data_IF_022623249878
#
_entry.id   IF_022623249878
#
_cell.length_a   1.000
_cell.length_b   1.000
_cell.length_c   1.000
_cell.angle_alpha   90.00
_cell.angle_beta   90.00
_cell.angle_gamma   90.00
#
_symmetry.space_group_name_H-M   'P 1'
#
loop_
_entity.id
_entity.type
_entity.pdbx_description
1 polymer ?
#
# COMPACT_ATOMS: atom_id res chain seq x y z
N UNK A 1 22.97 -39.68 66.08
CA UNK A 1 22.08 -39.11 66.02
C UNK A 1 21.80 -38.41 64.53
N UNK A 2 21.57 -38.95 63.30
CA UNK A 2 21.88 -39.14 62.33
C UNK A 2 21.10 -39.71 61.09
N UNK A 3 19.76 -40.16 61.58
CA UNK A 3 19.45 -40.70 60.52
C UNK A 3 18.12 -39.88 59.84
N UNK A 4 17.50 -38.59 60.33
CA UNK A 4 16.80 -37.52 60.24
C UNK A 4 17.48 -36.73 58.97
N UNK A 5 18.63 -36.66 59.46
CA UNK A 5 19.54 -35.73 58.93
C UNK A 5 19.66 -36.81 57.07
N UNK A 6 20.33 -37.55 57.52
CA UNK A 6 19.99 -38.08 55.87
C UNK A 6 18.79 -38.30 55.08
N UNK A 7 17.70 -38.54 55.17
CA UNK A 7 16.03 -38.28 55.01
C UNK A 7 15.35 -37.16 54.99
N UNK A 8 16.23 -35.84 55.57
CA UNK A 8 16.14 -34.51 55.33
C UNK A 8 16.87 -34.22 53.97
N UNK A 9 17.97 -34.61 53.75
CA UNK A 9 19.29 -34.46 52.81
C UNK A 9 18.26 -35.26 51.38
N UNK A 10 17.87 -36.90 51.16
CA UNK A 10 17.37 -37.31 50.33
C UNK A 10 16.07 -36.35 50.40
N UNK A 11 15.05 -35.97 50.81
CA UNK A 11 14.11 -35.34 50.31
C UNK A 11 14.20 -34.03 49.04
N UNK A 12 15.49 -33.38 50.37
CA UNK A 12 15.92 -31.96 49.43
C UNK A 12 16.25 -32.62 48.10
N UNK A 13 16.99 -33.34 47.75
CA UNK A 13 17.41 -34.04 46.34
C UNK A 13 16.19 -34.48 45.35
N UNK A 14 15.40 -34.94 46.17
CA UNK A 14 14.56 -35.66 45.13
C UNK A 14 13.94 -34.57 44.94
N UNK A 15 13.12 -33.33 45.86
CA UNK A 15 12.77 -32.03 45.86
C UNK A 15 13.61 -31.01 44.56
N UNK A 16 14.78 -31.07 44.61
CA UNK A 16 15.65 -30.19 42.89
C UNK A 16 15.69 -30.91 41.70
N UNK A 17 15.46 -32.89 41.97
CA UNK A 17 15.40 -33.12 40.50
C UNK A 17 13.59 -33.05 39.83
N UNK A 18 12.99 -32.61 40.82
CA UNK A 18 11.40 -32.38 40.32
C UNK A 18 11.66 -31.16 39.95
N UNK A 19 12.35 -30.34 40.49
CA UNK A 19 12.38 -28.77 39.96
C UNK A 19 13.06 -27.95 39.18
N UNK A 20 14.02 -28.75 38.47
CA UNK A 20 14.58 -28.57 37.12
C UNK A 20 14.70 -29.08 35.89
N UNK A 21 13.31 -29.64 36.06
CA UNK A 21 12.90 -30.71 34.73
C UNK A 21 11.10 -29.88 34.35
N UNK A 22 10.41 -28.88 35.17
CA UNK A 22 9.34 -28.94 34.94
C UNK A 22 9.04 -27.45 34.63
N UNK A 23 9.65 -26.21 34.62
CA UNK A 23 9.37 -24.92 34.19
C UNK A 23 9.79 -24.65 32.75
N UNK A 24 10.50 -25.27 31.65
CA UNK A 24 10.96 -24.56 30.65
C UNK A 24 10.36 -25.48 29.31
N UNK A 25 9.41 -26.77 29.41
CA UNK A 25 8.53 -27.00 28.36
C UNK A 25 7.03 -26.93 28.20
N UNK A 26 6.72 -25.70 29.24
CA UNK A 26 5.56 -25.05 28.83
C UNK A 26 5.80 -23.60 28.38
N UNK A 27 7.20 -22.85 28.42
CA UNK A 27 7.20 -21.63 27.82
C UNK A 27 7.25 -21.79 26.05
N UNK A 28 8.16 -23.14 25.56
CA UNK A 28 8.40 -23.14 24.06
C UNK A 28 7.30 -23.54 23.73
N UNK A 29 6.08 -24.28 23.87
CA UNK A 29 4.83 -24.67 23.50
C UNK A 29 4.04 -23.33 23.03
N UNK A 30 4.37 -22.50 24.15
CA UNK A 30 3.58 -21.15 24.16
C UNK A 30 3.99 -20.25 23.02
N UNK A 31 5.76 -19.99 22.70
CA UNK A 31 5.89 -18.96 21.66
C UNK A 31 5.73 -19.99 20.59
N UNK A 32 5.95 -21.10 20.18
CA UNK A 32 5.45 -21.52 18.68
C UNK A 32 3.97 -21.72 18.80
N UNK A 33 3.26 -21.97 19.91
CA UNK A 33 2.02 -21.59 19.72
C UNK A 33 1.15 -19.79 19.55
N UNK A 34 2.32 -18.93 20.02
CA UNK A 34 1.92 -17.72 19.86
C UNK A 34 2.29 -17.10 18.30
N UNK A 35 3.39 -17.42 17.69
CA UNK A 35 3.91 -17.44 16.31
C UNK A 35 2.69 -18.18 15.59
N UNK A 36 2.24 -19.03 15.82
CA UNK A 36 1.33 -20.18 14.47
C UNK A 36 -0.29 -18.95 14.69
N UNK A 37 -0.66 -18.43 16.05
CA UNK A 37 -1.67 -17.10 15.97
C UNK A 37 -1.73 -16.40 14.99
N UNK A 38 -0.11 -15.77 15.11
CA UNK A 38 -0.25 -14.73 14.75
C UNK A 38 -0.38 -15.00 12.99
N UNK A 39 0.29 -15.83 12.78
CA UNK A 39 0.06 -16.14 11.13
C UNK A 39 -1.01 -16.59 10.58
N UNK A 40 -1.97 -17.36 11.52
CA UNK A 40 -3.38 -16.92 11.02
C UNK A 40 -3.78 -16.28 10.96
N UNK A 41 -4.13 -14.80 11.61
CA UNK A 41 -4.48 -13.72 11.94
C UNK A 41 -4.27 -12.95 10.94
N UNK A 42 -2.42 -12.49 10.24
CA UNK A 42 -2.10 -12.10 8.96
C UNK A 42 -2.49 -12.97 7.81
N UNK A 43 -2.30 -14.01 8.02
CA UNK A 43 -3.24 -14.69 6.75
C UNK A 43 -4.44 -14.40 6.54
N UNK A 44 -5.48 -14.52 7.74
CA UNK A 44 -7.05 -13.91 7.54
C UNK A 44 -7.28 -12.74 6.85
N UNK A 45 -6.27 -11.93 7.59
CA UNK A 45 -6.60 -10.63 6.71
C UNK A 45 -5.72 -10.38 5.21
N UNK A 46 -5.02 -11.30 5.01
CA UNK A 46 -4.63 -11.00 3.70
C UNK A 46 -5.57 -11.70 2.87
N UNK A 47 -6.24 -13.06 3.00
CA UNK A 47 -7.41 -13.16 2.31
C UNK A 47 -8.93 -12.26 2.85
N UNK A 48 -9.10 -11.53 3.33
CA UNK A 48 -9.97 -10.81 3.30
C UNK A 48 -9.39 -9.69 2.57
N UNK A 49 -8.24 -9.16 2.52
CA UNK A 49 -8.28 -8.17 1.13
C UNK A 49 -7.84 -8.85 -0.03
N UNK A 50 -7.41 -9.73 -0.43
CA UNK A 50 -7.64 -10.32 -1.43
C UNK A 50 -8.85 -10.64 -2.54
N UNK A 51 -9.97 -11.05 -1.13
CA UNK A 51 -11.24 -11.13 -1.77
C UNK A 51 -11.90 -9.21 -2.06
N UNK A 52 -11.71 -8.35 -1.00
CA UNK A 52 -11.89 -6.92 -1.30
C UNK A 52 -10.91 -5.99 -2.26
N UNK A 53 -10.03 -6.76 -3.16
CA UNK A 53 -9.57 -6.34 -3.98
C UNK A 53 -10.17 -7.00 -5.37
N UNK A 54 -11.47 -6.82 -5.44
CA UNK A 54 -11.64 -7.15 -7.11
C UNK A 54 -11.74 -6.62 -8.04
N UNK A 55 -11.49 -7.29 -9.47
CA UNK A 55 -11.52 -6.40 -10.71
C UNK A 55 -12.57 -5.28 -10.74
N UNK A 56 -12.15 -4.02 -10.45
CA UNK A 56 -12.70 -3.03 -10.63
C UNK A 56 -12.71 -2.76 -11.80
N UNK A 57 -13.83 -2.79 -13.10
CA UNK A 57 -13.94 -2.21 -14.19
C UNK A 57 -13.94 -0.87 -14.13
N UNK A 58 -12.72 0.00 -14.79
CA UNK A 58 -12.91 1.23 -14.77
C UNK A 58 -13.49 2.04 -15.75
N UNK A 59 -13.55 1.20 -17.11
CA UNK A 59 -13.89 1.55 -18.46
C UNK A 59 -15.48 2.92 -18.13
N UNK A 60 -16.68 2.14 -17.90
CA UNK A 60 -17.44 3.04 -17.80
C UNK A 60 -18.18 3.69 -16.31
N UNK A 61 -16.94 4.27 -15.43
CA UNK A 61 -17.17 4.97 -14.41
C UNK A 61 -16.35 6.50 -15.03
N UNK A 62 -16.93 7.54 -14.21
CA UNK A 62 -16.99 8.65 -14.12
C UNK A 62 -15.21 9.59 -13.16
N UNK A 63 -14.93 10.41 -13.76
CA UNK A 63 -13.76 11.03 -12.79
C UNK A 63 -14.12 11.16 -11.52
N UNK A 64 -15.49 11.78 -11.52
CA UNK A 64 -15.72 11.59 -9.54
C UNK A 64 -15.45 10.16 -9.14
N UNK A 65 -16.24 9.35 -9.78
CA UNK A 65 -15.64 7.85 -8.72
C UNK A 65 -14.54 7.64 -9.20
N UNK A 66 -13.73 7.08 -10.07
CA UNK A 66 -12.20 7.33 -10.50
C UNK A 66 -11.46 7.46 -9.29
N UNK A 67 -11.85 8.95 -9.03
CA UNK A 67 -11.11 9.76 -8.36
C UNK A 67 -11.57 9.11 -6.44
N UNK A 68 -12.62 8.50 -6.39
CA UNK A 68 -13.14 8.05 -4.79
C UNK A 68 -12.29 6.58 -4.98
N UNK A 69 -12.74 5.92 -5.86
CA UNK A 69 -11.87 5.03 -6.10
C UNK A 69 -10.22 5.21 -5.61
N UNK A 70 -9.23 5.37 -6.07
CA UNK A 70 -8.36 5.93 -6.04
C UNK A 70 -7.78 6.37 -4.49
N UNK A 71 -9.07 6.92 -3.99
CA UNK A 71 -8.87 6.86 -2.34
C UNK A 71 -8.67 6.24 -1.99
N UNK A 72 -9.83 5.41 -1.86
CA UNK A 72 -9.96 3.94 -1.20
C UNK A 72 -8.93 3.07 -1.28
N UNK A 73 -8.54 3.01 -2.99
CA UNK A 73 -7.38 2.44 -3.01
C UNK A 73 -5.99 2.88 -2.08
N UNK A 74 -5.86 4.00 -2.20
CA UNK A 74 -4.40 4.07 -1.48
C UNK A 74 -4.44 4.17 0.03
N UNK A 75 -5.96 4.27 0.65
CA UNK A 75 -6.20 3.66 2.07
C UNK A 75 -5.57 2.63 2.08
N UNK A 76 -6.07 1.90 1.28
CA UNK A 76 -5.92 0.24 1.49
C UNK A 76 -4.24 -0.20 1.33
N UNK A 77 -3.43 0.50 -0.28
CA UNK A 77 -2.31 0.51 0.09
C UNK A 77 -1.68 0.63 0.99
N UNK A 78 -1.89 2.35 2.34
CA UNK A 78 -1.40 2.25 3.30
C UNK A 78 -1.39 1.01 4.20
N UNK A 79 -2.87 0.50 4.29
CA UNK A 79 -2.84 -0.70 5.21
C UNK A 79 -1.97 -2.03 5.02
N UNK A 80 -1.60 -2.19 3.58
CA UNK A 80 -0.91 -3.57 3.50
C UNK A 80 0.37 -2.62 3.68
N UNK A 81 1.13 -1.60 3.52
CA UNK A 81 2.48 -0.78 3.86
C UNK A 81 2.38 -1.65 5.58
N UNK A 82 1.92 -1.61 6.46
CA UNK A 82 2.06 -1.53 7.72
C UNK A 82 1.62 -2.67 8.08
N UNK A 83 0.63 -4.18 7.31
CA UNK A 83 1.03 -5.26 7.28
C UNK A 83 2.52 -6.03 6.98
N UNK A 84 2.77 -5.23 5.49
CA UNK A 84 4.23 -5.56 5.50
C UNK A 84 5.42 -5.63 6.27
N UNK A 85 5.35 -4.32 7.23
CA UNK A 85 6.24 -4.02 7.93
C UNK A 85 5.98 -5.48 9.57
N UNK A 86 4.68 -5.42 10.07
CA UNK A 86 4.35 -6.36 10.45
C UNK A 86 4.61 -7.98 10.19
N UNK A 87 4.31 -8.24 9.08
CA UNK A 87 4.28 -9.72 8.73
C UNK A 87 6.29 -9.39 8.72
N UNK A 88 6.96 -8.74 8.16
CA UNK A 88 8.58 -8.49 8.07
C UNK A 88 8.94 -9.19 9.45
N UNK A 89 8.66 -8.48 10.81
CA UNK A 89 8.77 -8.69 12.11
C UNK A 89 8.35 -10.50 12.87
N UNK A 90 7.51 -10.86 11.93
CA UNK A 90 6.35 -12.07 12.17
C UNK A 90 7.89 -13.11 11.67
N UNK A 91 8.05 -12.58 10.59
CA UNK A 91 8.74 -13.96 9.88
C UNK A 91 10.32 -14.05 10.44
N UNK A 92 10.45 -12.80 10.98
CA UNK A 92 12.06 -12.64 11.60
C UNK A 92 11.77 -13.56 12.93
N UNK A 93 10.70 -13.09 13.55
CA UNK A 93 10.25 -14.06 14.80
C UNK A 93 10.28 -15.15 14.46
N UNK A 94 9.45 -15.98 13.78
CA UNK A 94 9.49 -17.72 13.31
C UNK A 94 10.73 -18.27 12.88
N UNK A 95 11.67 -17.38 12.15
CA UNK A 95 13.04 -17.64 11.89
C UNK A 95 14.30 -17.39 13.23
N UNK A 96 13.76 -16.89 14.40
CA UNK A 96 14.14 -16.55 15.05
C UNK A 96 14.07 -18.27 16.35
N UNK A 97 12.74 -18.26 15.85
CA UNK A 97 12.44 -19.58 16.60
C UNK A 97 13.16 -21.18 15.85
N UNK A 98 12.77 -20.98 14.67
CA UNK A 98 13.05 -22.28 13.92
C UNK A 98 15.04 -22.09 14.20
N UNK A 99 15.59 -21.09 14.29
CA UNK A 99 17.13 -21.50 14.48
C UNK A 99 17.50 -21.55 15.60
N UNK A 100 16.49 -21.67 16.91
CA UNK A 100 16.58 -22.27 18.56
C UNK A 100 16.98 -23.34 18.23
N UNK A 101 17.49 -24.13 19.94
CA UNK A 101 18.44 -25.61 19.81
C UNK A 101 17.18 -26.04 20.35
N UNK A 102 16.31 -25.25 20.86
CA UNK A 102 14.68 -25.78 21.36
C UNK A 102 13.50 -26.20 20.77
N UNK A 103 13.73 -25.43 19.17
CA UNK A 103 12.66 -25.59 18.19
C UNK A 103 12.41 -27.22 18.03
N UNK A 104 11.38 -27.92 18.35
CA UNK A 104 11.17 -29.34 18.20
C UNK A 104 11.27 -30.03 16.37
N UNK A 105 12.27 -30.88 16.18
CA UNK A 105 12.83 -31.08 14.54
C UNK A 105 11.55 -31.20 14.11
N UNK A 106 10.39 -31.79 14.40
CA UNK A 106 9.26 -32.43 13.49
C UNK A 106 8.32 -31.06 13.52
N UNK A 107 8.41 -29.87 14.23
CA UNK A 107 7.64 -28.72 13.87
C UNK A 107 8.59 -27.90 12.84
N UNK A 108 9.74 -27.60 12.65
CA UNK A 108 10.86 -26.94 12.14
C UNK A 108 9.65 -26.96 10.61
N UNK A 109 9.74 -27.96 9.77
CA UNK A 109 9.18 -28.15 8.46
C UNK A 109 7.44 -27.21 8.51
N UNK A 110 6.90 -27.58 9.64
CA UNK A 110 5.72 -26.60 8.75
C UNK A 110 5.71 -25.06 9.90
N UNK A 111 6.56 -24.59 10.11
CA UNK A 111 6.87 -23.40 10.71
C UNK A 111 7.49 -22.82 9.31
N UNK A 112 8.56 -23.45 8.53
CA UNK A 112 8.67 -22.82 7.29
C UNK A 112 7.85 -23.12 6.44
N UNK A 113 6.72 -23.83 5.71
CA UNK A 113 5.76 -23.74 5.12
C UNK A 113 5.04 -22.98 5.79
N UNK A 114 4.69 -22.67 6.68
CA UNK A 114 3.64 -21.47 7.41
C UNK A 114 4.51 -19.69 6.63
N UNK A 115 5.86 -19.64 7.16
CA UNK A 115 6.10 -18.71 6.74
C UNK A 115 6.40 -18.58 5.49
N UNK A 116 6.69 -19.73 4.62
CA UNK A 116 6.70 -19.23 3.23
C UNK A 116 5.41 -19.37 2.74
N UNK A 117 4.13 -19.60 3.17
CA UNK A 117 2.78 -19.97 2.58
C UNK A 117 2.08 -18.24 2.71
N UNK A 118 3.09 -17.54 4.33
CA UNK A 118 2.61 -15.81 4.43
C UNK A 118 3.10 -15.37 3.50
N UNK A 119 4.42 -15.35 3.32
CA UNK A 119 5.22 -14.42 2.11
C UNK A 119 5.09 -14.34 1.02
N UNK A 120 4.32 -15.87 0.66
CA UNK A 120 3.83 -15.31 -1.17
C UNK A 120 2.70 -15.08 -1.81
N UNK A 121 1.71 -15.43 -0.22
CA UNK A 121 0.37 -14.92 -0.81
C UNK A 121 0.53 -13.33 -0.54
N UNK A 122 1.43 -12.24 0.95
CA UNK A 122 1.61 -11.31 0.58
C UNK A 122 2.33 -11.01 -0.27
N UNK A 123 2.98 -11.50 -1.17
CA UNK A 123 3.87 -10.82 -2.12
C UNK A 123 2.78 -10.76 -3.26
N UNK A 124 1.74 -11.94 -3.80
CA UNK A 124 0.68 -11.85 -4.76
C UNK A 124 -0.36 -10.47 -4.18
N UNK A 125 -0.64 -10.77 -3.17
CA UNK A 125 -1.50 -9.19 -3.17
C UNK A 125 -0.88 -8.38 -3.30
N UNK A 126 0.14 -8.05 -2.83
CA UNK A 126 1.14 -6.95 -3.41
C UNK A 126 1.19 -6.23 -4.52
N UNK A 127 1.65 -7.33 -5.62
CA UNK A 127 1.73 -7.36 -6.65
C UNK A 127 0.05 -7.11 -7.28
N UNK A 128 -1.22 -7.65 -7.31
CA UNK A 128 -2.28 -7.29 -7.64
C UNK A 128 -2.48 -5.71 -7.34
N UNK A 129 -2.55 -5.26 -6.24
CA UNK A 129 -2.74 -4.17 -5.76
C UNK A 129 -1.79 -3.11 -6.25
N UNK A 130 -0.47 -3.10 -6.80
CA UNK A 130 0.09 -2.70 -8.04
C UNK A 130 -0.17 -2.36 -9.41
N UNK A 131 -1.09 -3.78 -9.75
CA UNK A 131 -1.27 -3.57 -10.85
C UNK A 131 -2.78 -2.95 -10.96
N UNK A 132 -3.45 -3.02 -10.14
CA UNK A 132 -4.95 -2.10 -9.68
C UNK A 132 -4.28 -0.77 -9.93
N UNK A 133 -3.91 -0.26 -8.86
CA UNK A 133 -2.88 1.23 -8.64
C UNK A 133 -2.45 2.03 -10.15
N UNK A 134 -1.40 0.71 -11.09
CA UNK A 134 -1.86 1.05 -12.52
C UNK A 134 -2.37 1.24 -13.32
N UNK A 135 -3.38 0.15 -13.30
CA UNK A 135 -4.64 0.54 -14.18
C UNK A 135 -5.57 2.25 -13.88
N UNK A 136 -5.95 2.48 -12.11
CA UNK A 136 -6.20 3.78 -12.11
C UNK A 136 -5.57 4.91 -12.43
N UNK A 137 -4.04 4.59 -12.45
CA UNK A 137 -3.76 5.76 -12.56
C UNK A 137 -3.91 5.89 -14.51
N UNK A 138 -3.38 4.94 -14.89
CA UNK A 138 -3.55 5.04 -16.46
C UNK A 138 -4.95 5.63 -17.55
N UNK A 139 -6.26 5.47 -16.10
CA UNK A 139 -7.54 5.86 -16.29
C UNK A 139 -7.59 7.24 -16.28
N UNK A 140 -7.35 7.50 -15.29
CA UNK A 140 -7.09 8.98 -14.55
C UNK A 140 -6.20 10.03 -15.60
N UNK A 141 -5.03 9.48 -16.49
CA UNK A 141 -4.27 10.03 -17.46
C UNK A 141 -5.03 10.25 -18.82
N UNK A 142 -5.65 9.43 -18.80
CA UNK A 142 -6.92 9.55 -20.11
C UNK A 142 -7.91 10.43 -19.72
N UNK A 143 -8.29 10.35 -18.25
CA UNK A 143 -9.58 11.52 -18.15
C UNK A 143 -8.80 12.85 -18.71
N UNK A 144 -8.02 12.77 -17.77
CA UNK A 144 -7.36 14.40 -17.63
C UNK A 144 -6.79 14.92 -18.68
N UNK A 145 -6.28 14.16 -19.37
CA UNK A 145 -5.73 14.52 -21.29
C UNK A 145 -7.02 15.20 -22.11
N UNK A 146 -7.96 14.01 -21.67
CA UNK A 146 -9.76 14.46 -22.49
C UNK A 146 -9.76 15.69 -22.03
N UNK A 147 -9.98 15.83 -20.61
CA UNK A 147 -10.55 17.78 -20.42
C UNK A 147 -9.71 18.50 -20.79
N UNK A 148 -7.80 18.61 -21.08
CA UNK A 148 -7.41 19.06 -21.41
C UNK A 148 -7.34 19.53 -22.94
N UNK A 149 -7.65 18.18 -23.71
CA UNK A 149 -7.69 18.73 -25.32
C UNK A 149 -9.22 18.95 -25.13
N UNK A 150 -10.06 18.83 -24.81
CA UNK A 150 -11.29 19.87 -24.54
C UNK A 150 -10.99 21.20 -24.30
N UNK A 151 -10.42 21.64 -23.52
CA UNK A 151 -10.04 22.89 -22.89
C UNK A 151 -9.51 23.81 -24.07
N UNK A 152 -8.15 23.05 -24.77
CA UNK A 152 -7.57 23.24 -25.92
C UNK A 152 -8.50 23.60 -26.82
N UNK A 153 -9.58 23.09 -27.44
CA UNK A 153 -10.23 22.99 -28.59
C UNK A 153 -10.94 24.23 -28.02
N UNK A 154 -12.20 24.42 -26.89
CA UNK A 154 -12.31 25.55 -26.55
C UNK A 154 -11.84 27.04 -26.75
N UNK A 155 -10.34 26.45 -26.40
CA UNK A 155 -9.63 28.06 -25.98
C UNK A 155 -9.24 28.31 -28.11
N UNK A 156 -9.16 27.43 -28.86
CA UNK A 156 -8.77 27.30 -30.45
C UNK A 156 -10.07 28.06 -30.28
N UNK A 157 -11.31 27.55 -30.48
CA UNK A 157 -12.56 27.99 -31.09
C UNK A 157 -12.74 29.22 -30.42
N UNK A 158 -12.66 30.31 -28.93
CA UNK A 158 -12.49 31.45 -28.95
C UNK A 158 -11.43 32.16 -29.25
N UNK A 159 -10.64 31.78 -29.86
CA UNK A 159 -9.19 32.84 -30.28
C UNK A 159 -10.46 32.30 -31.83
N UNK A 160 -10.29 32.14 -32.59
CA UNK A 160 -10.93 31.95 -33.89
C UNK A 160 -11.94 32.65 -34.09
N UNK A 161 -12.64 32.63 -32.58
CA UNK A 161 -13.85 33.68 -32.68
C UNK A 161 -13.18 35.62 -32.38
N UNK A 162 -12.14 35.10 -31.38
CA UNK A 162 -11.46 36.84 -31.53
C UNK A 162 -11.39 37.35 -32.73
N UNK A 163 -10.54 36.69 -33.44
CA UNK A 163 -9.85 36.64 -34.70
C UNK A 163 -10.94 37.67 -35.49
N UNK A 164 -11.96 36.84 -35.76
CA UNK A 164 -12.87 37.96 -36.65
C UNK A 164 -13.36 38.87 -35.90
N UNK A 165 -13.27 39.31 -34.86
CA UNK A 165 -13.83 40.02 -34.00
C UNK A 165 -13.31 41.85 -34.76
N UNK A 166 -11.69 41.65 -35.08
CA UNK A 166 -11.07 42.39 -35.25
C UNK A 166 -11.06 43.59 -36.28
N UNK A 167 -12.02 43.47 -36.80
CA UNK A 167 -12.56 43.68 -38.49
C UNK A 167 -13.75 44.11 -38.51
N UNK A 168 -13.80 45.49 -37.70
CA UNK A 168 -15.29 46.04 -37.80
C UNK A 168 -15.06 47.65 -37.21
N UNK A 169 -15.42 48.73 -38.46
CA UNK A 169 -15.23 50.21 -38.03
C UNK A 169 -15.79 50.86 -37.04
N UNK A 170 -15.76 52.05 -37.18
CA UNK A 170 -15.59 53.51 -35.95
C UNK A 170 -17.18 53.65 -35.61
N UNK A 171 -18.17 52.79 -35.33
CA UNK A 171 -19.62 53.26 -35.11
C UNK A 171 -19.95 53.00 -33.83
N UNK A 172 -20.59 53.69 -33.00
CA UNK A 172 -21.28 53.28 -31.66
C UNK A 172 -21.85 51.95 -31.19
N UNK A 173 -22.25 51.68 -32.17
CA UNK A 173 -23.02 50.78 -32.09
C UNK A 173 -21.74 49.25 -32.13
N UNK A 174 -20.44 49.29 -32.87
CA UNK A 174 -19.14 48.75 -32.89
C UNK A 174 -18.52 49.14 -31.62
N UNK A 175 -18.39 49.66 -31.26
CA UNK A 175 -17.75 50.29 -29.70
C UNK A 175 -19.07 49.72 -27.81
N UNK A 176 -19.59 49.50 -28.24
CA UNK A 176 -20.90 48.88 -27.34
C UNK A 176 -20.48 46.84 -27.42
N UNK A 177 -20.78 47.02 -28.49
CA UNK A 177 -20.45 45.22 -29.11
C UNK A 177 -18.56 44.93 -28.23
N UNK A 178 -17.68 45.63 -28.27
CA UNK A 178 -16.19 45.75 -28.04
C UNK A 178 -16.55 45.79 -26.80
N UNK A 179 -17.20 46.29 -25.85
CA UNK A 179 -17.42 46.24 -24.05
C UNK A 179 -17.67 44.82 -23.51
N UNK A 180 -18.73 44.48 -24.67
CA UNK A 180 -19.67 43.09 -24.26
C UNK A 180 -18.41 42.11 -24.56
N UNK A 181 -17.01 41.93 -25.52
CA UNK A 181 -16.34 41.18 -26.28
C UNK A 181 -15.41 41.35 -24.92
N UNK A 182 -15.04 42.02 -24.37
CA UNK A 182 -13.99 42.54 -23.38
C UNK A 182 -14.25 41.59 -21.85
N UNK A 183 -15.74 41.73 -21.53
CA UNK A 183 -16.18 40.96 -20.37
C UNK A 183 -16.13 38.85 -20.55
N UNK A 184 -15.82 39.33 -22.02
CA UNK A 184 -16.00 37.40 -22.33
C UNK A 184 -14.18 37.19 -22.49
N UNK A 185 -13.49 38.26 -22.83
CA UNK A 185 -11.92 37.93 -22.90
C UNK A 185 -11.56 37.99 -21.00
N UNK A 186 -12.27 38.79 -20.06
CA UNK A 186 -11.79 38.68 -18.67
C UNK A 186 -12.25 37.16 -18.48
N UNK A 187 -13.41 36.83 -19.02
CA UNK A 187 -13.45 35.17 -18.36
C UNK A 187 -12.55 34.36 -18.96
N UNK A 188 -11.91 34.30 -19.90
CA UNK A 188 -11.36 33.45 -20.38
C UNK A 188 -9.52 33.90 -19.88
N UNK A 189 -9.05 34.81 -19.20
CA UNK A 189 -8.11 34.91 -18.31
C UNK A 189 -8.14 34.30 -17.39
N UNK A 190 -9.47 34.11 -16.39
CA UNK A 190 -9.81 33.48 -15.15
C UNK A 190 -9.90 32.08 -15.32
N UNK A 191 -10.27 31.34 -16.47
CA UNK A 191 -10.11 29.79 -16.79
C UNK A 191 -8.72 29.37 -16.97
N UNK A 192 -7.77 30.05 -17.64
CA UNK A 192 -6.32 29.79 -17.85
C UNK A 192 -5.64 30.01 -16.70
N UNK A 193 -5.74 30.62 -16.01
CA UNK A 193 -5.60 30.97 -14.44
C UNK A 193 -5.81 29.49 -13.56
N UNK A 194 -6.71 29.51 -13.60
CA UNK A 194 -7.56 27.82 -13.16
C UNK A 194 -6.93 26.60 -13.34
N UNK A 195 -6.53 27.11 -15.31
CA UNK A 195 -5.58 25.91 -15.52
C UNK A 195 -4.23 25.63 -15.44
N UNK A 196 -3.67 26.84 -15.38
CA UNK A 196 -1.94 27.11 -14.84
C UNK A 196 -1.92 26.45 -13.52
N UNK A 197 -2.86 26.37 -12.46
CA UNK A 197 -3.01 25.85 -11.01
C UNK A 197 -2.79 24.34 -11.30
N UNK A 198 -3.98 23.90 -12.38
CA UNK A 198 -4.31 22.63 -12.45
C UNK A 198 -3.18 21.53 -12.98
N UNK A 199 -2.29 22.37 -13.98
CA UNK A 199 -0.88 21.53 -14.32
C UNK A 199 0.63 21.70 -13.84
N UNK A 200 0.05 22.54 -12.46
CA UNK A 200 1.39 22.72 -11.57
C UNK A 200 0.63 21.01 -10.40
N UNK A 201 -0.23 21.12 -9.95
CA UNK A 201 -0.46 20.45 -9.32
C UNK A 201 -0.37 18.60 -9.62
N UNK A 202 -0.73 18.17 -10.54
CA UNK A 202 -0.03 17.05 -11.62
C UNK A 202 1.22 16.77 -11.70
N UNK A 203 2.45 17.70 -11.58
CA UNK A 203 3.30 17.55 -11.45
C UNK A 203 4.12 17.00 -10.04
N UNK A 204 3.54 17.77 -9.18
CA UNK A 204 3.82 17.41 -7.60
C UNK A 204 3.56 15.72 -7.33
N UNK A 205 2.04 15.13 -7.96
CA UNK A 205 2.26 13.64 -8.23
C UNK A 205 2.65 12.51 -8.50
N UNK A 206 3.41 13.69 -9.90
CA UNK A 206 4.37 12.60 -10.25
C UNK A 206 5.21 12.04 -9.80
N UNK A 207 6.41 13.07 -8.86
CA UNK A 207 7.33 13.21 -8.19
C UNK A 207 6.91 12.27 -6.56
N UNK A 208 5.80 12.37 -5.84
CA UNK A 208 5.39 11.66 -4.78
C UNK A 208 5.54 10.11 -5.04
N UNK A 209 5.15 9.91 -6.66
CA UNK A 209 4.84 8.22 -6.66
C UNK A 209 6.26 7.84 -6.64
N UNK A 210 7.63 8.76 -7.30
CA UNK A 210 8.61 8.12 -7.45
C UNK A 210 9.04 7.85 -5.63
N UNK A 211 8.94 8.51 -5.09
CA UNK A 211 9.02 7.90 -3.63
C UNK A 211 8.60 7.32 -3.30
N UNK A 212 6.88 6.87 -2.82
CA UNK A 212 6.74 5.66 -3.04
C UNK A 212 7.31 4.15 -3.15
N UNK A 213 6.99 4.45 -4.88
CA UNK A 213 7.69 3.40 -5.02
C UNK A 213 9.12 2.43 -4.93
N UNK A 214 10.02 3.90 -4.25
CA UNK A 214 11.51 3.32 -4.37
C UNK A 214 11.37 3.11 -2.73
N UNK A 215 10.13 3.29 -1.66
CA UNK A 215 9.94 2.67 -0.10
C UNK A 215 9.38 1.66 -0.44
N UNK A 216 8.97 1.33 -1.12
CA UNK A 216 7.87 -0.34 -1.23
C UNK A 216 8.57 -1.39 -2.16
N UNK A 217 9.91 -0.86 -2.93
CA UNK A 217 10.78 -1.93 -3.73
C UNK A 217 11.78 -2.01 -2.78
N UNK A 218 11.94 -0.93 -2.00
CA UNK A 218 13.67 -1.05 -1.12
C UNK A 218 13.44 -2.14 0.27
N UNK A 219 11.75 -2.77 0.47
CA UNK A 219 11.48 -3.40 1.48
C UNK A 219 11.12 -4.44 1.37
N UNK A 220 11.25 -5.00 -0.09
CA UNK A 220 10.78 -6.31 -0.87
C UNK A 220 12.13 -7.06 -0.80
N UNK A 221 13.48 -6.12 -1.75
CA UNK A 221 14.88 -6.40 -1.77
C UNK A 221 15.26 -7.08 -0.38
N UNK A 222 14.80 -6.50 0.48
CA UNK A 222 15.88 -6.46 1.73
C UNK A 222 15.13 -7.60 2.39
N UNK A 223 14.21 -8.27 2.63
CA UNK A 223 13.76 -9.79 3.45
C UNK A 223 14.04 -10.67 1.82
N UNK A 224 13.84 -10.84 1.08
CA UNK A 224 13.73 -11.95 -0.19
C UNK A 224 15.47 -12.46 -0.42
N UNK A 225 16.12 -11.61 0.05
CA UNK A 225 17.55 -11.75 -0.36
C UNK A 225 18.36 -12.49 0.80
N UNK A 226 17.48 -12.32 2.53
CA UNK A 226 17.96 -13.31 3.51
C UNK A 226 17.44 -14.80 3.38
N UNK A 227 16.14 -15.11 3.20
CA UNK A 227 15.91 -16.44 2.55
C UNK A 227 16.38 -17.11 1.47
N UNK A 228 16.80 -16.52 0.27
CA UNK A 228 17.48 -17.33 -0.44
C UNK A 228 19.05 -17.66 -0.97
N UNK A 229 19.36 -17.34 0.49
CA UNK A 229 20.87 -17.69 0.33
C UNK A 229 21.28 -18.74 1.57
N UNK A 230 20.21 -19.40 2.35
CA UNK A 230 20.45 -20.44 3.11
C UNK A 230 19.80 -21.55 2.67
N UNK A 231 19.66 -21.77 1.33
CA UNK A 231 19.21 -23.31 0.48
C UNK A 231 20.69 -23.77 -0.38
#
# INVERSE_FOLDING_TARGET
>A
MDEDLFRIENRRNMRNMNNENGDDEDDEDDEISEFKAEVTEALGWILDAEEKLIDIDLMDKSLPEVKEIFRAHEEFINKLGDIQIEVGKLLSYGQDIVDSEECPPDEIPELELQMNLLNERLEQLSLKALEFRKNIHETLMIMQQKQINHLRNWLFSAEDRLSKFTDFGSDLASLKKQMADYQVSNKYSRVLQKLVKFRVGTTYWIKHFRTIFIQLFACCNRNSLKFSQKG
#
